data_IF_787632492858
#
_entry.id   IF_787632492858
#
_cell.length_a   1.000
_cell.length_b   1.000
_cell.length_c   1.000
_cell.angle_alpha   90.00
_cell.angle_beta   90.00
_cell.angle_gamma   90.00
#
_symmetry.space_group_name_H-M   'P 1'
#
loop_
_entity.id
_entity.type
_entity.pdbx_description
1 polymer ?
#
# COMPACT_ATOMS: atom_id res chain seq x y z
N UNK A 1 -30.96 -8.64 0.67
CA UNK A 1 -29.77 -9.66 1.50
C UNK A 1 -28.77 -8.44 0.42
N UNK A 2 -28.03 -7.91 1.28
CA UNK A 2 -26.86 -7.00 1.16
C UNK A 2 -25.77 -8.50 0.64
N UNK A 3 -25.14 -8.29 -0.73
CA UNK A 3 -24.42 -9.02 -1.11
C UNK A 3 -22.73 -8.97 -0.63
N UNK A 4 -22.45 -9.93 -0.42
CA UNK A 4 -20.97 -10.22 0.62
C UNK A 4 -19.71 -10.24 -0.32
N UNK A 5 -19.71 -8.68 -0.36
CA UNK A 5 -17.84 -8.96 -1.58
C UNK A 5 -16.78 -9.22 -0.91
N UNK A 6 -15.80 -9.78 -0.89
CA UNK A 6 -14.60 -10.08 -0.66
C UNK A 6 -13.93 -9.06 -0.78
N UNK A 7 -13.47 -8.23 -0.16
CA UNK A 7 -12.70 -6.99 0.10
C UNK A 7 -11.34 -6.85 -0.12
N UNK A 8 -10.94 -8.34 0.36
CA UNK A 8 -9.42 -8.87 1.05
C UNK A 8 -8.77 -9.66 -0.41
N UNK A 9 -7.64 -8.96 -1.21
CA UNK A 9 -7.17 -9.89 -2.08
C UNK A 9 -5.83 -9.94 -1.79
N UNK A 10 -4.92 -11.10 -0.69
CA UNK A 10 -3.69 -11.31 -0.48
C UNK A 10 -2.48 -10.73 -1.62
N UNK A 11 -3.55 -11.77 -2.56
CA UNK A 11 -2.42 -12.22 -3.87
C UNK A 11 -1.71 -11.09 -4.55
N UNK A 12 -0.84 -10.54 -4.79
CA UNK A 12 -0.08 -9.37 -5.26
C UNK A 12 0.87 -10.04 -6.44
N UNK A 13 0.33 -9.38 -7.76
CA UNK A 13 0.68 -9.73 -9.41
C UNK A 13 2.63 -9.53 -9.25
N UNK A 14 3.52 -10.42 -9.44
CA UNK A 14 4.77 -10.97 -9.47
C UNK A 14 5.62 -9.65 -10.25
N UNK A 15 4.82 -8.68 -10.85
CA UNK A 15 5.98 -7.65 -11.44
C UNK A 15 5.91 -6.65 -9.80
N UNK A 16 4.82 -6.25 -9.42
CA UNK A 16 5.30 -5.71 -7.75
C UNK A 16 5.88 -6.27 -6.82
N UNK A 17 6.32 -7.79 -7.13
CA UNK A 17 7.69 -8.64 -5.80
C UNK A 17 8.83 -8.25 -6.41
N UNK A 18 9.89 -8.50 -5.58
CA UNK A 18 10.81 -8.48 -5.68
C UNK A 18 11.59 -9.36 -7.11
N UNK A 19 12.43 -8.35 -7.96
CA UNK A 19 12.68 -8.74 -9.12
C UNK A 19 11.84 -8.67 -10.36
N UNK A 20 10.62 -7.72 -9.87
CA UNK A 20 9.55 -7.74 -11.20
C UNK A 20 10.04 -6.26 -11.32
N UNK A 21 9.44 -5.63 -12.63
CA UNK A 21 9.64 -4.87 -13.40
C UNK A 21 9.31 -3.39 -12.47
N UNK A 22 8.02 -3.37 -11.74
CA UNK A 22 7.63 -2.48 -10.95
C UNK A 22 7.89 -2.25 -9.61
N UNK A 23 8.56 -3.44 -9.17
CA UNK A 23 8.92 -3.13 -7.74
C UNK A 23 9.71 -1.97 -7.21
N UNK A 24 9.49 -1.22 -6.12
CA UNK A 24 10.11 -0.69 -5.21
C UNK A 24 9.91 -0.30 -3.89
N UNK A 25 11.09 0.09 -3.54
CA UNK A 25 11.43 0.46 -2.15
C UNK A 25 10.82 1.34 -1.85
N UNK A 26 9.92 1.32 0.04
CA UNK A 26 9.48 2.81 0.07
C UNK A 26 10.26 3.05 1.82
N UNK A 27 10.03 4.03 2.38
CA UNK A 27 10.12 4.54 3.84
C UNK A 27 9.56 3.19 4.48
N UNK A 28 8.22 3.02 4.43
CA UNK A 28 7.26 2.16 5.32
C UNK A 28 7.80 0.81 4.93
N UNK A 29 8.73 0.29 3.97
CA UNK A 29 8.97 -1.04 3.78
C UNK A 29 9.91 -1.14 4.47
N UNK A 30 11.34 -0.06 4.38
CA UNK A 30 12.40 -0.47 4.98
C UNK A 30 11.76 -0.67 6.90
N UNK A 31 10.47 0.59 7.44
CA UNK A 31 10.59 0.31 9.01
C UNK A 31 9.20 -1.38 8.91
N UNK A 32 9.23 -1.57 8.49
CA UNK A 32 8.90 -3.13 7.84
C UNK A 32 9.49 -3.79 8.27
N UNK A 33 10.16 -3.92 7.48
CA UNK A 33 11.56 -4.86 7.58
C UNK A 33 12.20 -4.69 8.69
N UNK A 34 12.50 -3.67 9.24
CA UNK A 34 13.29 -3.49 10.73
C UNK A 34 11.41 -4.38 11.61
N UNK A 35 10.70 -4.12 11.72
CA UNK A 35 9.56 -4.83 12.88
C UNK A 35 9.50 -6.22 12.40
N UNK A 36 9.49 -6.48 11.06
CA UNK A 36 9.34 -8.09 10.65
C UNK A 36 9.84 -8.33 9.53
N UNK A 37 11.14 -8.90 9.51
CA UNK A 37 12.12 -9.72 8.28
C UNK A 37 11.05 -10.40 7.72
N UNK A 38 10.97 -11.85 8.50
CA UNK A 38 9.59 -12.62 8.13
C UNK A 38 8.50 -11.75 6.96
N UNK A 39 7.96 -10.96 7.66
CA UNK A 39 6.73 -10.50 7.13
C UNK A 39 6.80 -9.86 6.07
N UNK A 40 8.11 -8.99 5.77
CA UNK A 40 8.60 -8.42 4.86
C UNK A 40 8.81 -9.21 3.86
N UNK A 41 9.67 -10.95 4.10
CA UNK A 41 9.66 -11.41 3.18
C UNK A 41 8.34 -11.85 2.41
N UNK A 42 7.59 -12.33 3.20
CA UNK A 42 6.11 -12.96 2.55
C UNK A 42 5.60 -12.11 1.90
N UNK A 43 5.30 -10.29 1.90
CA UNK A 43 4.93 -9.38 1.27
C UNK A 43 5.47 -9.05 -0.24
N UNK A 44 6.84 -8.72 0.27
CA UNK A 44 8.24 -8.46 -0.39
C UNK A 44 8.59 -9.37 -1.75
N UNK A 45 8.53 -10.52 -1.52
CA UNK A 45 9.08 -11.80 -2.58
C UNK A 45 7.73 -12.40 -2.89
N UNK A 46 7.37 -13.23 -2.01
CA UNK A 46 6.30 -14.41 -2.14
C UNK A 46 4.64 -13.41 -2.51
N UNK A 47 4.16 -12.24 -2.51
CA UNK A 47 3.13 -11.14 -2.87
C UNK A 47 2.24 -11.54 -1.96
N UNK A 48 1.94 -11.93 -0.69
CA UNK A 48 1.19 -12.12 0.33
C UNK A 48 1.28 -10.79 1.78
N UNK A 49 0.51 -9.62 0.82
CA UNK A 49 0.48 -9.00 1.84
C UNK A 49 -0.35 -8.95 3.41
N UNK A 50 -0.30 -8.62 4.40
CA UNK A 50 -1.08 -8.42 5.35
C UNK A 50 -2.24 -7.29 5.49
N UNK A 51 -3.13 -7.65 5.92
CA UNK A 51 -4.34 -7.01 5.82
C UNK A 51 -3.88 -5.60 6.31
N UNK A 52 -4.57 -4.59 5.78
CA UNK A 52 -4.35 -3.28 6.33
C UNK A 52 -5.66 -2.64 6.72
N UNK A 53 -5.05 -1.55 7.79
CA UNK A 53 -6.06 -0.90 8.03
C UNK A 53 -6.91 -0.20 7.24
N UNK A 54 -8.19 0.28 7.30
CA UNK A 54 -8.95 0.99 6.34
C UNK A 54 -8.50 2.15 5.83
N UNK A 55 -8.85 2.72 4.66
CA UNK A 55 -8.22 4.26 4.45
C UNK A 55 -8.61 5.26 5.09
N UNK A 56 -7.88 6.36 5.23
CA UNK A 56 -8.66 7.53 5.80
C UNK A 56 -8.71 8.69 4.70
N UNK A 57 -10.45 8.15 4.62
CA UNK A 57 -10.24 8.93 3.64
C UNK A 57 -10.88 10.68 3.70
N UNK A 58 -10.96 10.29 5.01
CA UNK A 58 -11.31 12.29 5.08
C UNK A 58 -9.37 12.60 5.16
N UNK A 59 -8.74 12.44 5.66
CA UNK A 59 -7.32 12.80 5.30
C UNK A 59 -6.82 13.24 4.49
N UNK A 60 -7.20 11.91 3.24
CA UNK A 60 -6.73 11.90 1.77
C UNK A 60 -7.39 13.17 1.11
N UNK A 61 -8.69 13.44 1.67
CA UNK A 61 -9.49 14.32 0.85
C UNK A 61 -9.17 15.99 1.17
N UNK A 62 -8.80 16.16 2.38
CA UNK A 62 -8.15 17.37 2.64
C UNK A 62 -6.75 17.52 1.94
N UNK A 63 -5.54 16.37 2.07
CA UNK A 63 -4.70 16.76 1.47
C UNK A 63 -4.65 17.17 -0.29
N UNK A 64 -5.80 16.49 -0.77
CA UNK A 64 -5.79 16.39 -2.17
C UNK A 64 -6.88 18.09 -1.91
N UNK A 65 -7.05 18.64 -1.66
CA UNK A 65 -8.28 19.87 -1.63
C UNK A 65 -6.87 20.80 -1.43
N UNK A 66 -6.03 20.42 -0.55
CA UNK A 66 -4.76 21.63 -0.13
C UNK A 66 -3.70 21.50 -0.99
N UNK A 67 -3.23 20.61 -1.37
CA UNK A 67 -2.49 20.44 -3.18
C UNK A 67 -3.18 21.51 -4.33
N UNK A 68 -4.58 21.12 -4.29
CA UNK A 68 -4.96 21.66 -5.30
C UNK A 68 -5.13 23.69 -5.26
N UNK A 69 -5.48 23.81 -3.57
CA UNK A 69 -5.89 25.63 -3.37
C UNK A 69 -4.20 25.90 -3.75
N UNK A 70 -3.27 24.95 -3.05
CA UNK A 70 -1.93 25.76 -3.07
C UNK A 70 -0.87 25.73 -4.39
N UNK A 71 -0.92 24.32 -5.38
CA UNK A 71 -0.41 24.74 -6.57
C UNK A 71 -0.67 25.74 -7.48
N UNK A 72 -1.86 26.81 -7.44
CA UNK A 72 -2.03 28.15 -8.11
C UNK A 72 -0.81 28.89 -7.31
N UNK A 73 -0.26 28.60 -5.85
CA UNK A 73 0.59 30.20 -5.42
C UNK A 73 1.83 29.48 -5.73
N UNK A 74 2.26 28.03 -6.72
CA UNK A 74 3.69 27.50 -6.63
C UNK A 74 4.62 28.22 -7.67
#
# INVERSE_FOLDING_TARGET
MADYSKKYNPNRSTEWNYGGTKWRLSRSKIDFFLECPRCFYLDNKLGTKRPSFPSFNLNLAVDELFKKEFDVHR
#
